data_IF_311880736763
#
_entry.id   IF_311880736763
#
_cell.length_a   1.000
_cell.length_b   1.000
_cell.length_c   1.000
_cell.angle_alpha   90.00
_cell.angle_beta   90.00
_cell.angle_gamma   90.00
#
_symmetry.space_group_name_H-M   'P 1'
#
loop_
_entity.id
_entity.type
_entity.pdbx_description
1 polymer ?
#
# COMPACT_ATOMS: atom_id res chain seq x y z
N UNK A 1 37.31 0.76 -17.35
CA UNK A 1 36.15 1.21 -16.38
C UNK A 1 36.00 0.16 -15.23
N UNK A 2 36.03 1.27 -14.08
CA UNK A 2 36.15 0.16 -13.09
C UNK A 2 35.86 1.37 -11.75
N UNK A 3 35.04 2.54 -11.91
CA UNK A 3 34.51 3.71 -11.18
C UNK A 3 32.46 3.35 -10.88
N UNK A 4 32.29 2.88 -11.11
CA UNK A 4 30.79 3.35 -11.02
C UNK A 4 30.22 2.30 -9.75
N UNK A 5 31.02 1.53 -9.32
CA UNK A 5 30.67 0.25 -8.26
C UNK A 5 31.02 0.75 -7.03
N UNK A 6 31.75 2.25 -6.47
CA UNK A 6 32.25 2.07 -5.49
C UNK A 6 31.09 3.35 -4.63
N UNK A 7 29.95 3.95 -5.10
CA UNK A 7 28.82 5.07 -4.91
C UNK A 7 27.78 4.24 -4.50
N UNK A 8 27.59 3.36 -4.69
CA UNK A 8 26.02 2.20 -4.60
C UNK A 8 26.51 2.04 -3.28
N UNK A 9 27.53 1.74 -2.54
CA UNK A 9 27.54 0.58 -1.00
C UNK A 9 27.56 2.27 -0.35
N UNK A 10 28.47 3.10 -0.39
CA UNK A 10 28.24 4.45 0.76
C UNK A 10 27.17 5.11 0.89
N UNK A 11 26.07 5.09 0.06
CA UNK A 11 24.85 5.88 0.63
C UNK A 11 23.87 5.05 1.63
N UNK A 12 24.44 3.49 1.33
CA UNK A 12 23.32 2.85 2.56
C UNK A 12 23.77 2.60 3.77
N UNK A 13 25.19 3.33 4.04
CA UNK A 13 25.60 2.90 5.61
C UNK A 13 25.53 4.97 6.22
N UNK A 14 24.75 6.14 5.69
CA UNK A 14 24.69 6.66 6.16
C UNK A 14 22.98 6.96 6.76
N UNK A 15 22.16 6.09 5.92
CA UNK A 15 20.44 6.33 6.21
C UNK A 15 20.19 5.23 7.41
N UNK A 16 21.17 4.61 8.36
CA UNK A 16 21.41 3.62 9.08
C UNK A 16 21.99 3.71 10.74
N UNK A 17 22.44 5.38 10.63
CA UNK A 17 23.47 5.51 11.88
C UNK A 17 22.35 6.55 12.94
N UNK A 18 21.99 7.22 11.79
CA UNK A 18 20.89 8.10 12.01
C UNK A 18 19.59 8.47 12.83
N UNK A 19 19.22 7.52 13.36
CA UNK A 19 18.01 6.80 14.45
C UNK A 19 18.71 6.55 15.38
N UNK A 20 19.41 6.06 16.04
CA UNK A 20 19.99 5.40 17.38
C UNK A 20 20.99 6.06 18.08
N UNK A 21 21.50 7.78 18.25
CA UNK A 21 22.23 8.57 19.02
C UNK A 21 21.47 9.30 19.47
N UNK A 22 19.95 9.91 19.47
CA UNK A 22 19.30 10.89 20.22
C UNK A 22 18.04 10.39 20.97
N UNK A 23 18.57 9.22 22.08
CA UNK A 23 17.80 8.85 23.23
C UNK A 23 19.05 8.01 24.47
N UNK A 24 19.88 8.89 24.34
CA UNK A 24 21.32 8.38 25.18
C UNK A 24 20.55 8.38 26.71
N UNK A 25 20.95 7.62 27.25
CA UNK A 25 20.46 6.85 29.06
C UNK A 25 20.43 7.45 30.21
N UNK A 26 20.18 8.68 30.70
CA UNK A 26 20.17 8.72 31.91
C UNK A 26 19.78 7.85 33.05
N UNK A 27 20.04 6.79 33.04
CA UNK A 27 20.32 6.07 33.95
C UNK A 27 21.34 5.40 34.50
N UNK A 28 22.61 4.89 33.41
CA UNK A 28 23.52 4.94 34.46
C UNK A 28 24.99 6.05 34.88
N UNK A 29 24.04 6.91 35.50
CA UNK A 29 24.71 7.86 36.16
C UNK A 29 24.75 8.26 37.68
N UNK A 30 24.10 7.10 37.86
CA UNK A 30 23.98 7.09 39.40
C UNK A 30 24.48 6.30 40.08
N UNK A 31 25.73 5.63 39.71
CA UNK A 31 26.57 4.15 40.05
C UNK A 31 28.21 4.47 40.86
N UNK A 32 28.19 5.71 41.11
CA UNK A 32 29.49 5.94 41.45
C UNK A 32 29.28 6.84 42.52
N UNK A 33 29.07 6.54 43.18
CA UNK A 33 29.05 7.87 44.73
C UNK A 33 28.11 7.40 46.00
N UNK A 34 28.67 6.45 47.19
CA UNK A 34 28.14 6.00 48.18
C UNK A 34 27.31 5.03 48.61
N UNK A 35 27.43 3.84 49.20
CA UNK A 35 27.93 3.64 49.89
C UNK A 35 26.64 3.30 50.94
N UNK A 36 25.91 2.24 51.19
CA UNK A 36 25.08 1.63 52.14
C UNK A 36 24.76 0.37 51.66
N UNK A 37 25.16 -0.30 52.85
CA UNK A 37 24.95 -2.14 52.63
C UNK A 37 23.34 -1.74 53.62
N UNK A 38 22.71 -2.15 52.82
CA UNK A 38 21.16 -2.58 53.66
C UNK A 38 20.97 -3.76 52.85
N UNK A 39 20.91 -5.11 53.09
CA UNK A 39 20.56 -6.01 52.33
C UNK A 39 18.90 -5.98 53.27
N UNK A 40 17.68 -6.21 52.29
CA UNK A 40 16.70 -6.29 52.94
C UNK A 40 16.62 -7.56 53.13
N UNK A 41 15.21 -7.96 54.74
CA UNK A 41 15.36 -9.43 55.12
C UNK A 41 14.86 -10.37 54.29
N UNK A 42 15.63 -11.75 54.30
CA UNK A 42 15.27 -12.70 53.74
C UNK A 42 13.35 -12.76 54.57
N UNK A 43 12.43 -12.43 53.73
CA UNK A 43 10.71 -13.29 54.19
C UNK A 43 9.87 -13.00 53.32
N UNK A 44 9.77 -13.95 52.37
CA UNK A 44 8.11 -13.72 52.40
C UNK A 44 8.12 -14.25 50.95
N UNK A 45 7.72 -15.80 51.11
CA UNK A 45 7.40 -17.10 49.90
C UNK A 45 5.83 -16.00 48.76
N UNK A 46 6.54 -15.60 48.32
CA UNK A 46 5.79 -14.66 46.98
C UNK A 46 5.60 -15.81 46.40
N UNK A 47 4.19 -16.45 46.55
CA UNK A 47 3.91 -17.26 45.18
C UNK A 47 4.19 -16.25 43.90
N UNK A 48 4.28 -16.69 42.76
CA UNK A 48 4.41 -16.40 41.42
C UNK A 48 2.69 -15.95 41.02
N UNK A 49 2.96 -14.78 41.00
CA UNK A 49 0.93 -14.05 40.20
C UNK A 49 1.61 -14.45 38.87
N UNK A 50 0.61 -15.72 38.53
CA UNK A 50 1.07 -16.16 37.18
C UNK A 50 0.11 -15.16 36.48
N UNK A 51 0.26 -14.19 35.97
CA UNK A 51 -0.14 -13.34 35.01
C UNK A 51 -0.99 -13.96 33.84
N UNK A 52 -2.68 -13.68 33.98
CA UNK A 52 -3.20 -13.83 33.26
C UNK A 52 -3.06 -14.46 31.62
N UNK A 53 -2.52 -15.25 30.96
CA UNK A 53 -1.88 -15.73 29.78
C UNK A 53 -2.59 -14.47 29.22
N UNK A 54 -1.82 -13.34 28.25
CA UNK A 54 -2.65 -13.20 27.40
C UNK A 54 -2.54 -13.64 26.29
N UNK A 55 -3.90 -13.83 25.54
CA UNK A 55 -3.71 -14.45 24.41
C UNK A 55 -2.87 -13.87 23.16
N UNK A 56 -2.15 -14.91 22.62
CA UNK A 56 -1.37 -14.06 21.71
C UNK A 56 -2.21 -13.16 20.54
N UNK A 57 -1.48 -12.04 19.94
CA UNK A 57 -2.01 -11.05 19.44
C UNK A 57 -2.86 -11.99 18.37
N UNK A 58 -3.50 -11.53 17.41
CA UNK A 58 -3.81 -12.19 15.81
C UNK A 58 -2.75 -11.79 15.10
N UNK A 59 -2.31 -12.75 14.45
CA UNK A 59 -1.33 -12.65 13.21
C UNK A 59 -1.91 -12.36 11.93
N UNK A 60 -2.37 -11.06 11.34
CA UNK A 60 -2.77 -10.42 10.09
C UNK A 60 -1.96 -10.76 9.27
N UNK A 61 -2.01 -11.55 8.47
CA UNK A 61 -1.99 -11.07 7.12
C UNK A 61 -1.60 -10.35 6.50
N UNK A 62 -0.58 -9.71 6.00
CA UNK A 62 -0.57 -8.30 5.71
C UNK A 62 -0.63 -8.50 4.44
N UNK A 63 -0.24 -9.37 3.96
CA UNK A 63 -0.73 -10.11 2.05
C UNK A 63 -1.65 -9.64 1.67
N UNK A 64 -2.58 -10.82 2.22
CA UNK A 64 -4.39 -10.97 2.24
C UNK A 64 -4.99 -9.28 2.40
N UNK A 65 -4.39 -9.08 3.25
CA UNK A 65 -5.27 -7.53 3.28
C UNK A 65 -5.22 -6.49 2.41
N UNK A 66 -3.50 -6.48 1.31
CA UNK A 66 -3.33 -5.85 0.16
C UNK A 66 -4.00 -6.30 -1.15
N UNK A 67 -3.90 -7.92 -0.48
CA UNK A 67 -4.70 -8.25 -2.09
C UNK A 67 -6.47 -7.59 -2.07
N UNK A 68 -7.21 -7.87 -0.90
CA UNK A 68 -8.67 -7.64 -0.81
C UNK A 68 -8.71 -5.96 -1.08
N UNK A 69 -7.60 -5.24 -0.42
CA UNK A 69 -7.88 -3.94 -1.29
C UNK A 69 -7.59 -3.77 -2.74
N UNK A 70 -6.49 -4.18 -3.42
CA UNK A 70 -6.76 -4.55 -4.99
C UNK A 70 -7.74 -4.93 -5.46
N UNK A 71 -8.62 -5.92 -5.31
CA UNK A 71 -9.57 -6.35 -5.64
C UNK A 71 -10.72 -5.41 -5.15
N UNK A 72 -10.47 -4.88 -4.26
CA UNK A 72 -11.60 -4.03 -4.17
C UNK A 72 -11.26 -2.33 -4.81
N UNK A 73 -10.48 -2.36 -5.12
CA UNK A 73 -10.02 -0.79 -5.97
C UNK A 73 -10.12 -1.21 -7.22
N UNK A 74 -10.20 -2.38 -7.76
CA UNK A 74 -10.18 -3.13 -8.80
C UNK A 74 -11.76 -2.93 -10.16
N UNK A 75 -12.06 -3.65 -8.72
CA UNK A 75 -14.33 -3.60 -8.80
C UNK A 75 -14.67 -2.28 -9.33
N UNK A 76 -13.92 -1.18 -8.16
CA UNK A 76 -14.49 -0.01 -8.05
C UNK A 76 -14.01 0.62 -9.32
N UNK A 77 -13.15 0.42 -9.78
CA UNK A 77 -12.47 1.28 -11.13
C UNK A 77 -13.34 0.62 -12.87
N UNK A 78 -13.66 -0.61 -12.35
CA UNK A 78 -15.09 -1.12 -13.33
C UNK A 78 -16.15 -0.77 -13.80
N UNK A 79 -16.81 -0.41 -12.46
CA UNK A 79 -17.91 0.40 -11.97
C UNK A 79 -17.74 1.57 -12.60
N UNK A 80 -16.87 2.42 -12.16
CA UNK A 80 -16.39 3.76 -12.40
C UNK A 80 -16.42 4.28 -13.76
N UNK A 81 -15.63 3.44 -14.82
CA UNK A 81 -15.72 2.99 -16.20
C UNK A 81 -16.85 3.00 -16.66
N UNK A 82 -17.78 2.09 -16.08
CA UNK A 82 -19.02 1.66 -16.42
C UNK A 82 -20.15 2.82 -16.52
N UNK A 83 -19.64 3.51 -15.34
CA UNK A 83 -20.90 4.63 -14.71
C UNK A 83 -20.45 5.71 -15.42
N UNK A 84 -18.88 5.72 -16.21
CA UNK A 84 -19.26 7.07 -17.17
C UNK A 84 -18.27 8.09 -15.71
N UNK A 85 -18.15 7.70 -14.69
CA UNK A 85 -17.69 8.61 -13.57
C UNK A 85 -17.11 8.17 -12.47
N UNK A 86 -16.70 9.21 -11.67
CA UNK A 86 -15.90 8.38 -9.91
C UNK A 86 -17.20 8.55 -9.26
N UNK A 87 -17.39 7.03 -8.87
CA UNK A 87 -18.44 6.22 -7.42
C UNK A 87 -17.74 6.88 -5.98
N UNK A 88 -18.64 6.86 -5.17
CA UNK A 88 -18.64 6.75 -3.76
C UNK A 88 -17.61 5.28 -3.95
N UNK A 89 -16.51 5.78 -2.61
CA UNK A 89 -15.96 4.70 -2.85
C UNK A 89 -15.38 3.74 -1.59
N UNK A 90 -15.25 2.50 -1.60
CA UNK A 90 -15.50 1.42 -0.41
C UNK A 90 -14.91 2.06 0.28
N UNK A 91 -15.72 2.18 1.67
CA UNK A 91 -14.96 2.54 3.36
C UNK A 91 -13.63 1.39 3.72
N UNK A 92 -13.24 0.12 3.29
CA UNK A 92 -12.45 -0.71 3.68
C UNK A 92 -11.38 -0.03 2.83
N UNK A 93 -11.18 0.72 1.76
CA UNK A 93 -9.92 1.14 1.11
C UNK A 93 -9.10 2.18 2.18
N UNK A 94 -7.39 2.01 2.08
CA UNK A 94 -6.96 2.46 3.09
C UNK A 94 -7.05 4.15 2.80
N UNK A 95 -7.24 4.95 3.93
CA UNK A 95 -6.80 6.50 3.48
C UNK A 95 -6.57 6.70 2.05
N UNK A 96 -5.33 6.60 1.88
CA UNK A 96 -4.66 6.98 0.58
C UNK A 96 -4.96 7.40 -0.46
N UNK A 97 -5.86 5.50 -0.72
CA UNK A 97 -6.33 5.08 -1.57
C UNK A 97 -7.48 6.21 -1.61
N UNK A 98 -8.44 6.29 -0.64
CA UNK A 98 -9.76 6.63 -0.84
C UNK A 98 -9.77 8.64 -0.95
N UNK A 99 -8.36 8.75 -0.94
CA UNK A 99 -7.98 10.24 -1.19
C UNK A 99 -7.28 10.39 -2.77
N UNK A 100 -6.51 9.31 -3.58
CA UNK A 100 -6.28 9.06 -4.61
C UNK A 100 -7.43 8.78 -5.68
N UNK A 101 -8.17 8.03 -5.42
CA UNK A 101 -8.95 7.00 -6.36
C UNK A 101 -9.84 7.91 -7.17
N UNK A 102 -10.48 9.07 -6.31
CA UNK A 102 -11.76 9.86 -7.28
C UNK A 102 -10.82 11.12 -8.18
N UNK A 103 -9.63 11.37 -7.99
CA UNK A 103 -8.87 11.90 -8.77
C UNK A 103 -8.31 10.80 -10.06
N UNK A 104 -8.62 9.98 -10.16
CA UNK A 104 -7.67 9.02 -11.60
C UNK A 104 -8.62 9.43 -12.60
N UNK A 105 -8.56 9.33 -14.08
CA UNK A 105 -9.02 9.42 -14.86
C UNK A 105 -9.43 8.17 -15.47
N UNK A 106 -10.84 8.12 -16.56
CA UNK A 106 -11.08 6.85 -17.08
C UNK A 106 -10.15 5.53 -17.72
N UNK A 107 -8.72 6.49 -17.92
CA UNK A 107 -7.64 5.46 -18.53
C UNK A 107 -7.02 4.98 -17.85
N UNK A 108 -7.09 5.89 -16.43
CA UNK A 108 -5.98 5.52 -15.56
C UNK A 108 -6.92 4.10 -14.62
N UNK A 109 -8.04 4.30 -14.54
CA UNK A 109 -8.78 3.54 -14.03
C UNK A 109 -9.18 1.95 -15.54
N UNK A 110 -9.26 2.50 -16.55
CA UNK A 110 -9.08 1.11 -17.30
C UNK A 110 -7.42 0.45 -17.19
N UNK A 111 -6.35 1.01 -17.23
CA UNK A 111 -5.84 0.39 -17.04
C UNK A 111 -5.12 -0.36 -15.50
N UNK A 112 -5.63 -0.09 -14.26
CA UNK A 112 -5.92 -0.38 -13.20
C UNK A 112 -6.61 -1.83 -13.11
N UNK A 113 -8.18 -1.63 -13.66
CA UNK A 113 -8.91 -2.90 -13.28
C UNK A 113 -8.66 -4.28 -14.28
N UNK A 114 -7.35 -3.64 -15.68
CA UNK A 114 -6.94 -4.43 -16.53
C UNK A 114 -5.76 -5.48 -16.22
N UNK A 115 -5.07 -4.53 -15.24
CA UNK A 115 -4.00 -4.95 -14.50
C UNK A 115 -3.67 -6.18 -13.89
N UNK A 116 -3.42 -6.81 -13.42
CA UNK A 116 -2.96 -8.30 -12.79
C UNK A 116 -3.08 -7.83 -11.07
N UNK A 117 -3.87 -8.38 -10.29
CA UNK A 117 -4.31 -7.85 -8.77
C UNK A 117 -2.68 -8.02 -8.06
N UNK A 118 -1.76 -8.77 -8.23
CA UNK A 118 -1.02 -8.18 -7.61
C UNK A 118 0.25 -7.10 -8.03
N UNK A 119 0.15 -7.03 -9.47
CA UNK A 119 0.90 -5.59 -9.88
C UNK A 119 -0.02 -4.37 -9.31
N UNK A 120 -1.55 -4.72 -8.84
CA UNK A 120 -2.41 -3.50 -8.16
C UNK A 120 -2.34 -3.42 -6.86
N UNK A 121 -2.41 -4.13 -6.04
CA UNK A 121 -1.30 -4.72 -4.59
C UNK A 121 -0.50 -3.93 -4.37
N UNK A 122 0.85 -4.19 -5.10
CA UNK A 122 2.20 -3.71 -5.33
C UNK A 122 2.32 -1.89 -5.65
N UNK A 123 1.77 -1.52 -6.32
CA UNK A 123 0.92 -0.46 -6.48
C UNK A 123 0.85 0.35 -5.54
N UNK A 124 -0.33 0.08 -4.94
CA UNK A 124 -0.87 0.32 -3.32
C UNK A 124 -0.09 0.77 -2.33
N UNK A 125 0.90 -0.17 -2.42
CA UNK A 125 2.05 -0.65 -1.46
C UNK A 125 3.34 0.39 -1.50
N UNK A 126 3.44 1.07 -2.72
CA UNK A 126 4.20 2.03 -3.18
C UNK A 126 5.48 1.50 -3.69
N UNK A 127 5.55 -0.06 -4.00
CA UNK A 127 7.01 -0.94 -4.25
C UNK A 127 6.99 -0.50 -6.04
N UNK A 128 5.92 -0.62 -6.74
CA UNK A 128 5.91 -0.92 -8.31
C UNK A 128 4.85 0.96 -8.82
N UNK A 129 5.24 0.88 -10.12
CA UNK A 129 4.39 1.95 -10.70
C UNK A 129 3.61 0.52 -11.70
N UNK A 130 2.60 1.01 -12.03
CA UNK A 130 1.49 0.67 -13.24
C UNK A 130 1.74 1.77 -14.94
N UNK A 131 2.16 1.41 -15.59
CA UNK A 131 2.43 2.14 -16.97
C UNK A 131 0.94 3.23 -16.81
N UNK A 132 0.95 4.50 -17.10
CA UNK A 132 -0.21 4.72 -17.48
C UNK A 132 -1.38 5.52 -16.10
N UNK A 133 -0.88 5.28 -15.35
CA UNK A 133 -1.36 5.41 -13.66
C UNK A 133 -0.36 6.22 -12.78
N UNK A 134 -0.78 7.09 -12.24
CA UNK A 134 -0.65 7.88 -11.57
C UNK A 134 -0.03 7.48 -9.91
N UNK A 135 0.90 7.75 -9.58
CA UNK A 135 1.37 7.24 -8.19
C UNK A 135 0.08 7.56 -6.74
N UNK A 136 -0.01 6.76 -6.37
CA UNK A 136 -1.04 6.73 -5.24
C UNK A 136 0.05 8.09 -3.71
N UNK A 137 -1.34 8.83 -4.10
CA UNK A 137 -1.24 10.26 -3.24
C UNK A 137 -2.15 10.83 -3.34
N UNK A 138 -2.21 11.87 -3.40
CA UNK A 138 -3.68 13.28 -2.92
C UNK A 138 -4.00 13.95 -4.30
N UNK A 139 -5.10 13.30 -4.75
CA UNK A 139 -5.32 13.87 -6.23
C UNK A 139 -6.69 15.27 -6.08
N UNK A 140 -6.55 15.99 -7.35
CA UNK A 140 -7.84 16.65 -7.19
C UNK A 140 -8.97 15.35 -7.96
N UNK A 141 -9.90 15.94 -7.43
CA UNK A 141 -11.52 15.41 -8.35
C UNK A 141 -11.19 14.78 -9.93
N UNK A 142 -11.35 13.95 -10.37
CA UNK A 142 -11.14 14.47 -11.76
C UNK A 142 -12.78 14.56 -12.34
N UNK A 143 -12.62 15.51 -13.17
CA UNK A 143 -13.66 15.85 -14.19
C UNK A 143 -13.81 14.73 -15.39
N UNK A 144 -14.52 13.91 -15.04
CA UNK A 144 -15.07 13.02 -16.37
C UNK A 144 -15.31 13.57 -17.18
N UNK A 145 -14.87 13.65 -18.81
CA UNK A 145 -15.58 14.11 -19.61
C UNK A 145 -17.33 13.33 -19.77
N UNK A 146 -18.47 13.25 -19.42
CA UNK A 146 -19.80 12.81 -19.50
C UNK A 146 -19.88 12.55 -21.30
N UNK A 147 -19.30 11.18 -21.44
CA UNK A 147 -19.80 10.45 -22.68
C UNK A 147 -20.74 11.06 -23.34
N UNK A 148 -21.30 11.97 -23.63
CA UNK A 148 -22.33 11.78 -24.98
C UNK A 148 -21.87 11.41 -26.21
N UNK A 149 -21.21 10.84 -26.47
CA UNK A 149 -20.41 11.08 -27.95
C UNK A 149 -20.40 9.43 -28.24
N UNK A 150 -19.41 8.77 -27.56
CA UNK A 150 -18.82 7.56 -27.81
C UNK A 150 -19.50 6.43 -28.22
N UNK A 151 -21.14 6.73 -28.07
CA UNK A 151 -22.07 5.52 -28.45
C UNK A 151 -22.14 4.75 -29.89
N UNK A 152 -21.32 5.08 -30.46
CA UNK A 152 -20.81 5.23 -32.10
C UNK A 152 -19.73 4.08 -31.99
N UNK A 153 -18.85 3.94 -31.15
CA UNK A 153 -17.69 2.79 -31.96
C UNK A 153 -17.25 1.80 -31.20
N UNK A 154 -18.07 1.16 -30.36
CA UNK A 154 -18.29 -0.25 -29.69
C UNK A 154 -19.01 -1.15 -30.25
N UNK A 155 -20.13 -0.62 -30.79
CA UNK A 155 -21.27 -1.42 -32.00
C UNK A 155 -20.73 -1.67 -32.97
N UNK A 156 -19.65 -1.59 -33.22
CA UNK A 156 -19.13 -1.86 -34.72
C UNK A 156 -18.87 -3.16 -34.90
N UNK A 157 -20.11 -3.92 -35.17
CA UNK A 157 -20.15 -5.37 -35.52
C UNK A 157 -19.03 -5.19 -36.84
N UNK A 158 -18.20 -6.27 -36.64
CA UNK A 158 -17.51 -6.76 -37.78
C UNK A 158 -17.95 -7.14 -38.76
N UNK A 159 -17.41 -5.89 -39.76
CA UNK A 159 -18.37 -6.24 -41.14
C UNK A 159 -17.94 -7.37 -41.77
N UNK A 160 -18.69 -8.75 -41.76
CA UNK A 160 -18.20 -10.01 -42.08
C UNK A 160 -19.00 -9.99 -43.33
N UNK A 161 -18.41 -9.93 -43.97
CA UNK A 161 -18.76 -9.70 -45.79
C UNK A 161 -18.59 -10.97 -46.25
N UNK A 162 -19.64 -11.47 -47.35
CA UNK A 162 -19.74 -12.52 -48.02
C UNK A 162 -18.04 -13.47 -48.77
N UNK A 163 -17.85 -12.33 -48.29
CA UNK A 163 -16.02 -12.68 -49.37
C UNK A 163 -15.73 -13.37 -47.91
N UNK A 164 -15.53 -13.01 -46.66
CA UNK A 164 -14.47 -13.25 -45.21
C UNK A 164 -15.25 -14.89 -45.39
N UNK A 165 -16.78 -14.84 -45.46
CA UNK A 165 -17.18 -16.57 -45.46
C UNK A 165 -16.44 -17.32 -46.36
N UNK A 166 -16.59 -17.20 -47.27
CA UNK A 166 -16.42 -18.05 -48.63
C UNK A 166 -14.50 -17.95 -48.50
N UNK A 167 -14.03 -17.36 -47.92
CA UNK A 167 -12.47 -17.44 -47.61
C UNK A 167 -12.16 -19.35 -47.19
N UNK A 168 -12.70 -20.40 -46.89
CA UNK A 168 -12.67 -21.59 -45.61
C UNK A 168 -13.10 -22.66 -46.53
#
# INVERSE_FOLDING_TARGET
MRILSAIAAALRSVFSAGRAVLSLPFRALGAIGGGGYALPPEDDEDEPVVAPSVPPAPVVDLQEVWRDHAIALQSWCADAVAMGGPMPIPPRLPRAVREWAPGLSPDECRAIYRSPETAVSAHLQGLFDIPGVRKVGRLPLANWPVDVADRLTDDAEPDLTVATLLAR
#
